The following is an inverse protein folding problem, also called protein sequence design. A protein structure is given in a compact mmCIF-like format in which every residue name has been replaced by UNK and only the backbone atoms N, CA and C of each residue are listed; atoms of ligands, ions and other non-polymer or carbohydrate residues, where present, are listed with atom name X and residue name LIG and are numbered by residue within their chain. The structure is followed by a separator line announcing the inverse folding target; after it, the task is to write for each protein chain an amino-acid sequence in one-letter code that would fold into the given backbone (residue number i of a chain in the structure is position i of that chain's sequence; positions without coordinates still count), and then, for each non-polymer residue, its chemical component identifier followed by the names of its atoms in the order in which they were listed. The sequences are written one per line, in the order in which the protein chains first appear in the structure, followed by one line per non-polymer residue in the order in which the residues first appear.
data_IF_620050500737
#
_entry.id   IF_620050500737
#
_cell.length_a   1.000
_cell.length_b   1.000
_cell.length_c   1.000
_cell.angle_alpha   90.00
_cell.angle_beta   90.00
_cell.angle_gamma   90.00
#
_symmetry.space_group_name_H-M   'P 1'
#
loop_
_entity.id
_entity.type
_entity.pdbx_description
1 polymer ?
#
# COMPACT_ATOMS: atom_id res chain seq x y z
N UNK A 1 27.19 -22.58 6.90
CA UNK A 1 26.22 -21.53 7.17
C UNK A 1 25.16 -21.25 6.05
N UNK A 2 23.65 -21.53 6.52
CA UNK A 2 22.82 -22.10 5.32
C UNK A 2 22.35 -20.23 5.27
N UNK A 3 22.59 -20.09 4.35
CA UNK A 3 22.26 -18.87 2.91
C UNK A 3 20.65 -18.88 3.43
N UNK A 4 19.64 -18.02 4.34
CA UNK A 4 18.34 -17.96 4.45
C UNK A 4 17.69 -17.38 3.54
N UNK A 5 17.05 -18.27 2.92
CA UNK A 5 16.68 -18.07 1.51
C UNK A 5 14.96 -16.78 2.22
N UNK A 6 15.59 -15.68 1.91
CA UNK A 6 14.29 -14.45 2.03
C UNK A 6 13.16 -14.67 1.07
N UNK A 7 12.07 -15.52 1.87
CA UNK A 7 11.03 -15.76 1.18
C UNK A 7 10.00 -14.43 1.06
N UNK A 8 10.86 -13.41 -0.21
CA UNK A 8 9.77 -12.23 -0.38
C UNK A 8 8.90 -12.15 -0.91
N UNK A 9 9.07 -12.88 -2.07
CA UNK A 9 8.12 -13.08 -3.34
C UNK A 9 7.54 -14.39 -3.04
N UNK A 10 6.24 -14.73 -3.57
CA UNK A 10 5.40 -15.81 -3.93
C UNK A 10 6.57 -16.68 -4.73
N UNK A 11 5.89 -18.12 -4.51
CA UNK A 11 6.44 -19.16 -5.68
C UNK A 11 5.90 -18.76 -7.02
N UNK A 12 6.47 -18.96 -7.96
CA UNK A 12 5.70 -18.92 -9.56
C UNK A 12 5.19 -20.14 -10.01
N UNK A 13 5.41 -20.93 -9.60
CA UNK A 13 5.30 -22.39 -9.55
C UNK A 13 4.34 -22.78 -9.39
N UNK A 14 3.65 -22.12 -7.94
CA UNK A 14 2.98 -22.42 -7.23
C UNK A 14 1.29 -21.78 -6.74
N UNK A 15 1.97 -20.38 -7.64
CA UNK A 15 1.12 -19.27 -8.17
C UNK A 15 0.09 -19.35 -9.70
N UNK A 16 1.32 -20.85 -10.19
CA UNK A 16 0.42 -20.76 -11.61
C UNK A 16 -0.35 -22.23 -11.35
N UNK A 17 -0.64 -22.93 -10.06
CA UNK A 17 -0.74 -24.55 -9.46
C UNK A 17 0.19 -25.42 -10.38
N UNK A 18 1.47 -25.13 -10.86
CA UNK A 18 2.23 -26.34 -10.94
C UNK A 18 3.08 -26.74 -9.73
N UNK A 19 3.32 -28.37 -9.43
CA UNK A 19 4.84 -28.04 -8.56
C UNK A 19 6.01 -27.51 -8.85
N UNK A 20 6.14 -26.98 -7.42
CA UNK A 20 7.31 -26.98 -6.85
C UNK A 20 8.35 -27.57 -6.54
N UNK A 21 9.50 -27.75 -7.52
CA UNK A 21 10.87 -28.65 -7.16
C UNK A 21 11.39 -28.93 -5.98
N UNK A 22 11.48 -27.70 -5.84
CA UNK A 22 12.26 -27.53 -4.41
C UNK A 22 11.55 -27.56 -3.09
N UNK A 23 10.49 -27.27 -2.64
CA UNK A 23 9.67 -28.20 -1.85
C UNK A 23 9.98 -27.02 -0.34
N UNK A 24 10.39 -27.79 0.49
CA UNK A 24 10.48 -26.92 1.28
C UNK A 24 11.95 -25.87 1.65
N UNK A 25 12.32 -26.36 0.29
CA UNK A 25 14.10 -25.84 0.63
C UNK A 25 13.79 -24.60 -0.73
N UNK A 26 12.85 -24.13 -1.41
CA UNK A 26 12.30 -23.14 -2.00
C UNK A 26 12.73 -22.01 -1.73
N UNK A 27 13.26 -20.84 -2.23
CA UNK A 27 13.46 -19.59 -2.14
C UNK A 27 12.57 -18.75 -1.69
N UNK A 28 10.99 -19.33 -2.47
CA UNK A 28 10.33 -18.11 -2.45
C UNK A 28 8.99 -18.96 -1.53
N UNK A 29 8.22 -18.16 -1.36
CA UNK A 29 7.13 -18.34 -0.41
C UNK A 29 6.07 -18.97 -0.69
N UNK A 30 5.59 -20.17 -0.27
CA UNK A 30 4.10 -21.10 -1.03
C UNK A 30 3.06 -20.57 -0.85
N UNK A 31 3.38 -19.68 0.02
CA UNK A 31 1.81 -18.93 0.87
C UNK A 31 1.80 -17.59 1.19
N UNK A 32 0.77 -16.77 1.39
CA UNK A 32 1.08 -15.54 1.86
C UNK A 32 1.51 -15.83 3.95
N UNK A 33 0.98 -17.01 4.17
CA UNK A 33 1.71 -17.07 5.67
C UNK A 33 3.36 -17.54 6.13
N UNK A 34 3.95 -18.09 4.62
CA UNK A 34 5.03 -18.18 4.09
C UNK A 34 5.92 -16.89 3.91
N UNK A 35 5.76 -16.19 3.12
CA UNK A 35 6.01 -15.34 2.79
C UNK A 35 5.85 -13.62 3.85
N UNK A 36 7.41 -13.70 3.89
CA UNK A 36 8.33 -12.46 4.30
C UNK A 36 7.67 -11.16 3.83
N UNK A 37 6.91 -10.10 4.95
CA UNK A 37 6.91 -8.70 4.19
C UNK A 37 8.50 -8.08 4.30
N UNK A 38 8.24 -6.73 3.20
CA UNK A 38 9.17 -6.06 3.93
C UNK A 38 8.74 -5.04 5.23
N UNK A 39 9.87 -4.60 5.30
CA UNK A 39 9.84 -3.66 7.11
C UNK A 39 8.78 -2.86 6.75
N UNK A 40 9.39 -1.62 4.93
CA UNK A 40 8.27 -0.79 4.61
C UNK A 40 7.04 -0.97 4.53
N UNK A 41 6.47 -2.36 4.02
CA UNK A 41 5.33 -2.71 3.31
C UNK A 41 4.45 -3.14 4.92
N UNK A 42 5.06 -3.52 6.20
CA UNK A 42 4.48 -3.64 7.24
C UNK A 42 4.21 -2.43 7.96
N UNK A 43 5.24 -1.48 8.26
CA UNK A 43 5.04 -0.46 8.46
C UNK A 43 4.19 0.43 8.27
N UNK A 44 3.84 0.24 6.73
CA UNK A 44 2.56 0.90 5.89
C UNK A 44 1.10 0.16 6.38
N UNK A 45 0.88 -1.04 6.33
CA UNK A 45 0.17 -2.01 6.45
C UNK A 45 -1.08 -1.76 8.09
N UNK A 46 0.67 -1.38 8.90
CA UNK A 46 -0.07 -1.05 10.12
C UNK A 46 -0.54 0.46 10.55
N UNK A 47 0.02 0.98 9.95
CA UNK A 47 -0.26 2.85 9.84
C UNK A 47 -1.96 2.64 9.18
N UNK A 48 -2.10 1.91 8.28
CA UNK A 48 -3.73 1.89 7.56
C UNK A 48 -4.25 1.37 8.39
N UNK A 49 -4.02 -0.02 9.05
CA UNK A 49 -5.06 -0.16 10.28
C UNK A 49 -4.71 0.67 11.60
N UNK A 50 -4.06 1.73 12.03
CA UNK A 50 -4.02 2.57 13.24
C UNK A 50 -2.80 1.62 13.97
N UNK A 51 -2.48 0.59 13.87
CA UNK A 51 -1.43 0.49 15.10
C UNK A 51 0.29 0.90 14.42
N UNK A 52 0.20 2.23 14.37
CA UNK A 52 1.47 2.85 14.10
C UNK A 52 1.44 4.57 14.39
N UNK A 53 2.58 4.68 15.12
CA UNK A 53 2.35 6.12 15.08
C UNK A 53 2.95 7.31 14.51
N UNK A 54 2.15 8.37 14.37
CA UNK A 54 2.54 8.86 13.30
C UNK A 54 3.86 10.03 13.43
N UNK A 55 4.13 10.01 15.01
CA UNK A 55 5.42 10.94 15.21
C UNK A 55 6.73 10.17 14.62
N UNK A 56 6.62 8.83 14.17
CA UNK A 56 8.01 8.02 13.00
C UNK A 56 7.35 8.11 11.87
N UNK A 57 6.65 9.35 11.03
CA UNK A 57 6.30 9.19 9.86
C UNK A 57 7.42 9.99 9.14
N UNK A 58 8.15 9.84 8.08
CA UNK A 58 8.84 10.47 7.39
C UNK A 58 8.18 11.30 5.74
N UNK A 59 8.51 12.25 5.70
CA UNK A 59 7.84 12.46 4.02
C UNK A 59 7.40 11.36 2.99
N UNK A 60 8.67 10.29 3.08
CA UNK A 60 8.77 9.54 2.05
C UNK A 60 7.75 8.36 2.40
N UNK A 61 6.56 8.37 3.25
CA UNK A 61 5.45 7.53 3.90
C UNK A 61 4.32 7.51 2.67
N UNK A 62 4.34 9.13 2.38
CA UNK A 62 2.91 9.19 1.46
C UNK A 62 3.45 8.66 -0.17
N UNK A 63 4.06 8.62 -0.78
CA UNK A 63 5.04 7.75 -1.20
C UNK A 63 4.55 6.24 -1.34
N UNK A 64 4.17 5.79 -0.43
CA UNK A 64 4.53 4.34 -0.23
C UNK A 64 2.91 4.25 0.00
N UNK A 65 2.24 5.21 0.91
CA UNK A 65 0.79 4.76 0.69
C UNK A 65 0.03 5.41 -0.72
N UNK A 66 0.54 6.07 -1.39
CA UNK A 66 -0.01 6.47 -2.75
C UNK A 66 0.10 4.81 -3.48
N UNK A 67 0.91 3.91 -3.36
CA UNK A 67 0.17 2.73 -3.42
C UNK A 67 -0.96 2.07 -3.37
N UNK A 68 -1.14 2.14 -1.60
CA UNK A 68 -2.32 1.38 -1.71
C UNK A 68 -3.67 2.21 -1.67
N UNK A 69 -3.57 3.13 -2.29
CA UNK A 69 -5.06 3.72 -3.45
C UNK A 69 -5.18 3.38 -4.31
N UNK A 70 -4.60 1.97 -4.61
CA UNK A 70 -4.92 1.16 -5.84
C UNK A 70 -4.74 -0.37 -5.38
N UNK A 71 -5.83 -1.04 -6.67
CA UNK A 71 -5.81 -2.50 -6.08
C UNK A 71 -4.58 -3.25 -7.16
N UNK A 72 -3.95 -4.13 -6.86
CA UNK A 72 -3.20 -4.43 -8.22
C UNK A 72 -4.02 -5.80 -8.85
N UNK A 73 -3.99 -5.14 -10.17
CA UNK A 73 -5.03 -6.36 -10.84
C UNK A 73 -4.04 -7.57 -11.12
N UNK A 74 -2.87 -7.96 -10.85
CA UNK A 74 -2.71 -9.14 -11.22
C UNK A 74 -2.55 -10.03 -9.73
N UNK A 75 -2.72 -9.11 -8.51
CA UNK A 75 -3.60 -10.01 -7.39
C UNK A 75 -4.95 -10.11 -7.63
N UNK A 76 -5.89 -9.24 -8.14
CA UNK A 76 -6.95 -9.51 -7.98
C UNK A 76 -6.77 -11.20 -9.66
N UNK A 77 -6.27 -11.60 -10.22
CA UNK A 77 -6.17 -12.74 -11.00
C UNK A 77 -5.40 -13.67 -10.32
N UNK A 78 -4.88 -13.54 -8.98
CA UNK A 78 -3.54 -14.45 -8.31
C UNK A 78 -2.59 -14.57 -9.21
N UNK A 79 -2.19 -13.83 -9.87
CA UNK A 79 -0.90 -13.85 -11.04
C UNK A 79 0.08 -13.49 -10.06
N UNK A 80 -0.13 -11.67 -9.34
CA UNK A 80 1.19 -11.80 -8.62
C UNK A 80 2.02 -12.36 -7.62
N UNK A 81 3.07 -12.60 -8.19
CA UNK A 81 3.92 -13.32 -7.02
C UNK A 81 4.70 -12.05 -6.21
N UNK A 82 4.42 -10.74 -6.22
CA UNK A 82 4.45 -10.00 -4.84
C UNK A 82 3.67 -10.10 -3.69
N UNK A 83 2.55 -9.85 -3.92
CA UNK A 83 1.79 -10.04 -2.96
C UNK A 83 1.33 -8.54 -1.79
N UNK A 84 1.96 -9.48 -0.10
CA UNK A 84 1.99 -8.39 0.73
C UNK A 84 2.80 -7.16 -0.50
N UNK A 85 4.00 -8.08 -0.78
CA UNK A 85 5.52 -6.76 -1.26
C UNK A 85 4.87 -6.72 -2.75
N UNK A 86 3.34 -6.64 -3.29
CA UNK A 86 3.40 -6.05 -4.40
C UNK A 86 3.94 -4.75 -4.91
N UNK A 87 4.34 -4.05 -5.92
CA UNK A 87 4.58 -2.90 -5.96
C UNK A 87 3.77 -2.09 -6.76
N UNK A 88 3.00 -2.37 -7.10
CA UNK A 88 2.06 -2.03 -8.38
C UNK A 88 0.67 -1.95 -7.66
N UNK A 89 0.23 -1.92 -6.17
CA UNK A 89 -0.98 -1.63 -5.60
C UNK A 89 -1.34 -2.61 -4.49
N UNK A 90 -2.16 -2.28 -3.87
CA UNK A 90 -2.58 -3.02 -2.55
C UNK A 90 -2.89 -4.92 -2.91
N UNK A 91 -2.69 -5.80 -2.52
CA UNK A 91 -3.22 -6.91 -2.76
C UNK A 91 -4.31 -7.53 -1.89
N UNK A 92 -4.38 -6.64 -1.13
CA UNK A 92 -6.40 -6.84 -0.70
C UNK A 92 -6.91 -5.70 -0.67
N UNK A 93 -8.22 -5.62 -1.11
CA UNK A 93 -9.87 -4.73 -1.32
C UNK A 93 -9.02 -4.34 0.22
N UNK A 94 -9.33 -5.02 1.18
CA UNK A 94 -9.19 -4.87 2.27
C UNK A 94 -8.06 -4.13 3.16
N UNK A 95 -7.16 -3.59 2.51
CA UNK A 95 -6.03 -2.45 2.46
C UNK A 95 -6.33 -1.64 1.83
N UNK A 96 -7.03 -1.33 0.64
CA UNK A 96 -7.02 -0.31 0.01
C UNK A 96 -7.37 0.77 0.83
N UNK A 97 -6.90 2.31 0.53
CA UNK A 97 -7.08 3.58 0.91
C UNK A 97 -8.06 4.40 0.31
N UNK A 98 -8.70 4.91 0.72
CA UNK A 98 -9.59 5.82 -0.09
C UNK A 98 -8.93 6.88 -0.79
N UNK A 99 -8.68 7.27 -1.96
CA UNK A 99 -7.89 8.39 -2.84
C UNK A 99 -8.21 9.65 -2.05
N UNK A 100 -9.41 9.93 -2.30
CA UNK A 100 -10.16 11.26 -2.39
C UNK A 100 -10.35 11.63 -0.40
N UNK A 101 -10.19 10.53 -0.02
CA UNK A 101 -9.62 11.01 1.77
C UNK A 101 -8.19 10.94 1.92
N UNK A 102 -7.65 10.10 0.82
CA UNK A 102 -6.20 10.53 1.29
C UNK A 102 -5.21 11.69 0.93
N UNK A 103 -6.09 12.05 -0.55
CA UNK A 103 -5.20 13.31 -0.95
C UNK A 103 -5.80 14.66 -0.59
N UNK A 104 -7.18 14.97 -0.15
CA UNK A 104 -7.57 16.13 0.19
C UNK A 104 -8.17 15.94 2.15
N UNK A 105 -8.38 14.98 2.41
CA UNK A 105 -9.36 14.80 3.84
C UNK A 105 -11.15 14.86 3.60
N UNK A 106 -11.64 14.82 2.38
CA UNK A 106 -12.89 14.70 2.31
C UNK A 106 -13.26 13.70 1.47
N UNK A 107 -14.19 13.16 1.43
CA UNK A 107 -14.79 12.02 1.04
C UNK A 107 -16.50 12.21 0.81
N UNK A 108 -17.20 12.18 -0.23
CA UNK A 108 -18.26 12.54 -0.28
C UNK A 108 -18.62 10.83 -0.26
N UNK A 109 -18.46 9.71 0.15
CA UNK A 109 -19.13 8.12 0.33
C UNK A 109 -19.75 8.25 1.53
N UNK A 110 -20.32 7.95 1.53
CA UNK A 110 -20.95 7.32 2.85
C UNK A 110 -20.08 6.75 3.91
N UNK A 111 -19.24 7.24 5.27
CA UNK A 111 -18.53 6.18 6.01
C UNK A 111 -19.20 5.07 6.37
N UNK A 112 -18.52 3.91 6.14
CA UNK A 112 -18.65 2.89 6.73
C UNK A 112 -17.69 2.07 7.55
N UNK A 113 -17.86 1.32 8.22
CA UNK A 113 -17.07 -0.26 9.05
C UNK A 113 -16.27 -0.70 8.40
N UNK A 114 -15.02 -0.92 8.25
CA UNK A 114 -14.42 -2.04 7.07
C UNK A 114 -13.88 -3.03 7.68
N UNK A 115 -14.43 -3.86 7.49
CA UNK A 115 -13.45 -5.57 8.16
C UNK A 115 -12.57 -5.89 7.02
N UNK A 116 -11.29 -6.17 7.89
CA UNK A 116 -9.86 -6.46 7.27
C UNK A 116 -10.11 -7.96 7.33
N UNK A 117 -9.35 -8.94 6.55
CA UNK A 117 -8.91 -10.12 6.07
C UNK A 117 -8.37 -10.18 7.06
N UNK A 118 -9.35 -11.63 8.40
CA UNK A 118 -8.17 -12.09 9.38
C UNK A 118 -7.20 -12.68 9.50
N UNK A 119 -6.51 -13.68 8.26
CA UNK A 119 -5.01 -13.94 7.85
C UNK A 119 -4.23 -12.80 8.18
N UNK A 120 -4.70 -11.53 7.56
CA UNK A 120 -4.04 -10.44 6.94
C UNK A 120 -3.66 -9.40 9.10
N UNK A 121 -4.52 -10.13 9.25
CA UNK A 121 -4.61 -9.27 11.03
C UNK A 121 -3.83 -10.24 12.08
N UNK A 122 -3.95 -11.39 11.39
CA UNK A 122 -2.75 -12.48 11.96
C UNK A 122 -1.61 -12.51 11.60
N UNK A 123 -1.02 -12.25 10.61
CA UNK A 123 0.06 -12.48 10.20
C UNK A 123 0.55 -11.14 10.66
N UNK A 124 0.07 -10.10 10.74
CA UNK A 124 0.76 -8.50 11.16
C UNK A 124 0.57 -8.00 12.79
N UNK A 125 -0.12 -9.38 13.61
CA UNK A 125 -0.15 -9.15 15.06
C UNK A 125 -1.35 -7.84 15.54
N UNK A 126 -1.97 -7.43 14.88
CA UNK A 126 -3.31 -6.70 14.70
C UNK A 126 -4.52 -7.53 15.54
N UNK A 127 -4.84 -6.91 16.52
CA UNK A 127 -6.00 -7.79 17.02
C UNK A 127 -7.88 -6.70 17.26
N UNK A 128 -7.56 -5.24 16.61
CA UNK A 128 -8.93 -4.48 16.07
C UNK A 128 -9.12 -5.26 14.39
N UNK A 129 -10.05 -5.03 13.85
CA UNK A 129 -10.91 -5.55 12.96
C UNK A 129 -11.86 -4.41 12.56
N UNK A 130 -12.26 -3.32 12.80
CA UNK A 130 -12.92 -2.24 12.84
C UNK A 130 -12.14 -0.96 12.56
N UNK A 131 -12.42 -0.51 11.00
CA UNK A 131 -11.86 0.64 10.47
C UNK A 131 -13.10 1.50 9.96
N UNK A 132 -13.09 2.78 9.66
CA UNK A 132 -13.79 3.99 9.31
C UNK A 132 -13.02 3.74 7.83
N UNK A 133 -14.31 4.20 6.72
CA UNK A 133 -13.92 4.13 5.48
C UNK A 133 -15.05 3.74 4.77
N UNK A 134 -14.76 3.99 2.82
CA UNK A 134 -16.27 3.60 2.42
C UNK A 134 -15.84 2.90 1.42
N UNK A 135 -16.92 2.47 0.70
CA UNK A 135 -16.68 1.72 -0.65
C UNK A 135 -15.62 1.70 -1.52
N UNK A 136 -14.58 2.85 -1.00
CA UNK A 136 -13.14 2.83 -1.97
C UNK A 136 -12.14 2.79 -1.19
N UNK A 137 -12.83 2.52 -0.07
CA UNK A 137 -11.42 2.26 1.14
C UNK A 137 -11.04 2.86 2.30
N UNK A 138 -9.69 2.91 3.35
CA UNK A 138 -9.85 3.22 4.48
C UNK A 138 -9.89 4.94 4.38
N UNK A 139 -10.40 5.28 5.34
CA UNK A 139 -10.58 6.48 5.61
C UNK A 139 -9.19 6.75 6.55
N UNK A 140 -7.94 7.58 5.88
CA UNK A 140 -7.12 7.61 7.00
C UNK A 140 -6.90 8.80 7.90
N UNK A 141 -7.89 9.79 7.68
CA UNK A 141 -8.23 11.15 8.34
C UNK A 141 -8.47 10.74 9.89
N UNK A 142 -9.40 9.53 9.90
CA UNK A 142 -10.02 9.04 11.17
C UNK A 142 -9.20 8.83 12.11
N UNK A 143 -7.80 8.37 11.61
CA UNK A 143 -6.87 8.16 12.24
C UNK A 143 -5.56 8.77 12.93
N UNK A 144 -5.85 10.35 12.51
CA UNK A 144 -5.64 11.39 12.71
C UNK A 144 -3.95 11.55 11.99
N UNK A 145 -4.40 10.99 10.46
CA UNK A 145 -3.63 11.39 9.93
C UNK A 145 -3.65 12.84 8.62
N UNK A 146 -2.91 13.70 8.74
CA UNK A 146 -3.01 15.09 7.77
C UNK A 146 -3.25 14.08 5.88
N UNK A 147 -4.30 14.85 5.45
CA UNK A 147 -4.31 14.18 3.83
C UNK A 147 -2.89 14.99 3.44
N UNK A 148 -2.78 14.91 2.04
CA UNK A 148 -1.65 14.96 1.51
C UNK A 148 -1.19 16.17 1.09
N UNK A 149 -2.77 17.00 0.80
CA UNK A 149 -2.33 18.48 0.13
C UNK A 149 -2.41 19.40 1.20
N UNK A 150 -2.19 18.98 2.81
CA UNK A 150 -1.56 19.54 3.60
C UNK A 150 -0.52 20.31 3.61
N UNK A 151 0.28 19.10 3.44
CA UNK A 151 2.07 19.03 3.64
C UNK A 151 2.05 19.83 1.92
N UNK A 152 1.78 19.43 0.78
CA UNK A 152 2.70 19.78 -0.36
C UNK A 152 1.62 20.97 -0.98
N UNK A 153 0.32 21.69 0.08
CA UNK A 153 -0.11 22.78 -1.23
C UNK A 153 -0.97 22.39 -2.11
N UNK A 154 -2.46 23.65 -2.19
CA UNK A 154 -3.15 23.61 -3.34
C UNK A 154 -2.49 23.81 -5.03
N UNK A 155 -0.75 24.59 -4.74
CA UNK A 155 -0.51 25.24 -6.02
C UNK A 155 0.22 24.22 -6.14
N UNK A 156 0.30 22.84 -5.84
CA UNK A 156 0.99 21.86 -6.69
C UNK A 156 0.79 20.61 -7.41
N UNK A 157 -0.76 20.62 -7.04
CA UNK A 157 -1.70 19.67 -7.36
C UNK A 157 -2.63 20.44 -7.88
N UNK A 158 -2.28 21.09 -9.63
CA UNK A 158 -3.28 21.17 -10.38
C UNK A 158 -3.36 20.50 -11.16
N UNK A 159 -4.34 19.55 -10.97
CA UNK A 159 -5.65 18.92 -12.53
C UNK A 159 -5.05 19.80 -13.61
N UNK A 160 -5.29 19.22 -14.95
CA UNK A 160 -4.78 19.56 -15.87
C UNK A 160 -4.60 21.13 -16.18
N UNK A 161 -4.00 21.74 -16.04
CA UNK A 161 -3.87 23.29 -16.33
C UNK A 161 -2.15 23.61 -16.60
N UNK A 162 -1.75 23.89 -17.88
CA UNK A 162 -0.16 24.16 -17.63
C UNK A 162 -0.52 25.36 -17.24
N UNK A 163 0.39 25.42 -15.97
CA UNK A 163 2.01 26.60 -16.37
C UNK A 163 2.85 26.50 -16.10
N UNK A 164 3.45 27.04 -16.76
CA UNK A 164 5.38 26.92 -16.40
C UNK A 164 5.99 27.68 -15.39
N UNK A 165 6.42 26.73 -14.14
CA UNK A 165 7.11 27.71 -13.37
C UNK A 165 8.66 27.19 -13.20
N UNK A 166 9.66 28.03 -13.58
CA UNK A 166 11.28 27.20 -13.41
C UNK A 166 11.37 26.71 -11.89
N UNK A 167 12.14 25.54 -11.87
CA UNK A 167 12.73 24.47 -11.07
C UNK A 167 13.55 25.15 -10.55
N UNK A 168 13.90 24.76 -8.84
CA UNK A 168 14.74 23.98 -8.17
C UNK A 168 14.54 23.12 -6.97
N UNK A 169 15.00 21.79 -8.01
CA UNK A 169 13.83 20.70 -7.37
C UNK A 169 14.69 19.73 -7.13
N UNK A 170 15.57 19.39 -5.65
CA UNK A 170 15.76 17.73 -5.86
C UNK A 170 15.50 16.58 -6.18
N UNK A 171 16.44 15.61 -6.57
CA UNK A 171 15.91 14.43 -6.89
C UNK A 171 15.12 13.62 -6.61
N UNK A 172 14.60 13.77 -5.53
CA UNK A 172 13.26 13.12 -5.01
C UNK A 172 12.04 13.54 -4.54
N UNK A 173 12.02 14.76 -5.08
CA UNK A 173 10.55 15.38 -5.61
C UNK A 173 10.20 14.83 -7.19
N UNK A 174 10.89 14.92 -7.71
CA UNK A 174 10.60 14.57 -9.37
C UNK A 174 10.42 13.56 -9.42
N UNK A 175 11.12 12.00 -8.61
CA UNK A 175 10.30 10.99 -8.91
C UNK A 175 8.95 10.44 -8.53
N UNK A 176 8.72 11.91 -6.95
CA UNK A 176 7.23 11.79 -6.38
C UNK A 176 6.26 12.27 -7.36
N UNK A 177 6.41 13.13 -8.20
CA UNK A 177 5.33 13.93 -9.07
C UNK A 177 5.83 12.96 -10.49
N UNK A 178 6.19 12.00 -10.43
CA UNK A 178 6.07 11.18 -11.53
C UNK A 178 4.74 9.83 -11.19
N UNK A 179 5.28 8.88 -10.23
CA UNK A 179 4.53 8.13 -9.25
C UNK A 179 3.25 8.52 -9.29
N UNK A 180 2.67 10.08 -9.07
CA UNK A 180 1.53 10.44 -9.11
C UNK A 180 0.64 10.44 -10.01
N UNK A 181 1.38 10.86 -11.45
CA UNK A 181 0.84 11.12 -12.72
C UNK A 181 0.62 9.32 -13.31
N UNK A 182 1.40 8.59 -13.06
CA UNK A 182 0.65 7.46 -13.14
C UNK A 182 -0.67 7.29 -11.85
N UNK A 183 -0.48 7.82 -11.33
CA UNK A 183 -1.75 6.98 -10.06
C UNK A 183 -3.31 7.88 -10.50
N UNK A 184 -3.14 8.89 -11.05
CA UNK A 184 -4.63 9.23 -11.66
C UNK A 184 -5.16 9.24 -12.73
N UNK A 185 -4.82 7.94 -13.96
CA UNK A 185 -4.97 7.16 -14.26
C UNK A 185 -5.85 5.62 -13.93
#
# INVERSE_FOLDING_TARGET
MSKSSVKKLLCFNVIKGLDCKYEENCKYAHNLNDQIIEIKTLETIKLILGDYSLDKMDCNYYSTLIFFTKYCNECLRNNCIGAYNCKYGTFSKSLKICNNDFLIGMCSNLVIDLDVDKNILIKIGINNNIFKGCENGHHLTYRGMEPLMAHFGPLKYSLPFKINVKRDSSSDEEEFLKLLDSSIS
#
